data_IF_700881354194
#
_entry.id   IF_700881354194
#
_cell.length_a   1.000
_cell.length_b   1.000
_cell.length_c   1.000
_cell.angle_alpha   90.00
_cell.angle_beta   90.00
_cell.angle_gamma   90.00
#
_symmetry.space_group_name_H-M   'P 1'
#
loop_
_entity.id
_entity.type
_entity.pdbx_description
1 polymer ?
#
# COMPACT_ATOMS: atom_id res chain seq x y z
N UNK A 1 -5.80 -46.95 -6.92
CA UNK A 1 -5.87 -46.81 -7.76
C UNK A 1 -5.47 -45.22 -8.46
N UNK A 2 -4.72 -45.43 -9.51
CA UNK A 2 -3.88 -43.86 -10.22
C UNK A 2 -4.51 -42.92 -10.40
N UNK A 3 -4.47 -41.76 -10.08
CA UNK A 3 -5.34 -40.80 -10.62
C UNK A 3 -4.66 -40.26 -11.95
N UNK A 4 -4.67 -40.31 -13.53
CA UNK A 4 -4.37 -39.69 -14.41
C UNK A 4 -3.96 -38.32 -14.36
N UNK A 5 -2.65 -38.45 -14.84
CA UNK A 5 -2.62 -36.85 -15.10
C UNK A 5 -2.40 -36.23 -16.57
N UNK A 6 -3.19 -35.75 -17.03
CA UNK A 6 -3.46 -35.40 -18.03
C UNK A 6 -2.67 -34.10 -17.85
N UNK A 7 -1.70 -34.13 -19.64
CA UNK A 7 -0.65 -33.32 -20.15
C UNK A 7 -1.78 -32.18 -20.75
N UNK A 8 -1.18 -30.52 -19.42
CA UNK A 8 -1.62 -29.43 -19.98
C UNK A 8 -0.94 -28.92 -21.28
N UNK A 9 -1.33 -29.05 -22.49
CA UNK A 9 -0.42 -28.15 -23.83
C UNK A 9 -0.51 -26.82 -23.66
N UNK A 10 0.53 -26.08 -23.72
CA UNK A 10 0.56 -24.72 -23.60
C UNK A 10 0.64 -24.80 -25.48
N UNK A 11 -0.85 -23.88 -25.52
CA UNK A 11 -0.73 -23.04 -27.06
C UNK A 11 0.15 -21.90 -27.48
N UNK A 12 1.08 -21.80 -27.61
CA UNK A 12 1.88 -20.65 -28.30
C UNK A 12 0.81 -19.75 -29.56
N UNK A 13 0.52 -18.73 -29.02
CA UNK A 13 -0.47 -17.88 -29.99
C UNK A 13 0.94 -16.99 -31.14
N UNK A 14 0.89 -17.56 -32.21
CA UNK A 14 1.96 -16.79 -33.36
C UNK A 14 1.04 -15.70 -33.82
N UNK A 15 1.44 -14.64 -33.84
CA UNK A 15 1.01 -13.16 -34.45
C UNK A 15 1.52 -13.47 -35.62
N UNK A 16 0.04 -13.15 -36.62
CA UNK A 16 0.76 -12.64 -37.80
C UNK A 16 0.67 -11.00 -38.14
N UNK A 17 2.09 -10.36 -38.42
CA UNK A 17 1.77 -9.28 -39.27
C UNK A 17 1.94 -8.93 -40.01
N UNK A 18 0.17 -8.30 -40.64
CA UNK A 18 0.01 -7.92 -41.50
C UNK A 18 0.56 -6.26 -42.06
N UNK A 19 1.41 -6.09 -42.83
CA UNK A 19 1.95 -4.86 -43.31
C UNK A 19 0.88 -3.85 -44.01
N UNK A 20 0.13 -3.29 -43.27
CA UNK A 20 -0.89 -2.21 -44.27
C UNK A 20 -0.32 -0.62 -44.14
N UNK A 21 0.12 -0.15 -45.52
CA UNK A 21 0.46 0.68 -45.80
C UNK A 21 -0.66 2.49 -45.18
N UNK A 22 -0.24 2.91 -44.50
CA UNK A 22 -0.84 3.79 -43.22
C UNK A 22 -0.82 5.30 -44.19
N UNK A 23 -1.76 5.69 -44.77
CA UNK A 23 -2.20 6.90 -45.02
C UNK A 23 -2.46 7.85 -44.11
N UNK A 24 -0.89 8.90 -44.46
CA UNK A 24 -0.76 10.05 -43.27
C UNK A 24 -1.83 10.94 -43.47
N UNK A 25 -3.23 11.41 -43.26
CA UNK A 25 -3.63 13.06 -44.00
C UNK A 25 -4.70 13.23 -42.51
N UNK A 26 -4.59 14.21 -41.98
CA UNK A 26 -5.30 14.90 -40.96
C UNK A 26 -5.22 14.85 -39.78
N UNK A 27 -4.29 14.22 -39.06
CA UNK A 27 -3.86 13.76 -37.32
C UNK A 27 -4.03 14.82 -36.82
N UNK A 28 -3.25 16.24 -37.07
CA UNK A 28 -2.98 17.31 -35.73
C UNK A 28 -4.34 17.96 -35.46
N UNK A 29 -5.35 18.12 -35.80
CA UNK A 29 -6.81 18.42 -34.98
C UNK A 29 -7.13 17.39 -34.13
N UNK A 30 -7.02 16.30 -34.69
CA UNK A 30 -8.15 14.95 -33.67
C UNK A 30 -7.35 15.05 -32.44
N UNK A 31 -5.84 15.23 -32.42
CA UNK A 31 -4.61 15.05 -31.43
C UNK A 31 -5.63 16.45 -30.13
N UNK A 32 -5.34 17.38 -30.43
CA UNK A 32 -5.95 18.52 -29.81
C UNK A 32 -7.15 18.34 -28.93
N UNK A 33 -8.11 17.51 -29.49
CA UNK A 33 -9.42 17.18 -29.16
C UNK A 33 -9.44 16.26 -28.03
N UNK A 34 -8.75 15.15 -28.34
CA UNK A 34 -8.61 13.71 -27.26
C UNK A 34 -7.93 14.21 -26.05
N UNK A 35 -6.55 15.06 -26.24
CA UNK A 35 -6.19 15.91 -25.45
C UNK A 35 -6.69 16.56 -24.53
N UNK A 36 -7.66 17.42 -24.72
CA UNK A 36 -8.45 18.01 -24.26
C UNK A 36 -9.77 17.30 -23.14
N UNK A 37 -9.92 16.23 -24.28
CA UNK A 37 -10.98 15.30 -23.24
C UNK A 37 -10.39 14.57 -22.25
N UNK A 38 -8.72 13.83 -22.37
CA UNK A 38 -8.71 13.11 -21.61
C UNK A 38 -7.98 14.17 -20.12
N UNK A 39 -7.45 15.23 -20.70
CA UNK A 39 -7.72 16.43 -19.52
C UNK A 39 -8.76 16.78 -18.79
N UNK A 40 -9.97 16.87 -19.21
CA UNK A 40 -10.85 17.00 -18.63
C UNK A 40 -11.93 16.08 -17.88
N UNK A 41 -11.90 15.08 -18.38
CA UNK A 41 -13.20 13.86 -18.76
C UNK A 41 -12.10 12.85 -17.27
N UNK A 42 -10.57 12.72 -17.60
CA UNK A 42 -10.31 11.36 -16.23
C UNK A 42 -10.51 11.75 -15.22
N UNK A 43 -9.70 13.00 -14.83
CA UNK A 43 -10.10 13.09 -12.99
C UNK A 43 -11.28 13.36 -12.58
N UNK A 44 -12.38 13.98 -13.15
CA UNK A 44 -13.53 13.71 -12.73
C UNK A 44 -14.06 12.03 -12.68
N UNK A 45 -13.66 11.38 -13.41
CA UNK A 45 -14.21 9.70 -13.46
C UNK A 45 -13.15 8.77 -12.44
N UNK A 46 -12.18 9.19 -12.25
CA UNK A 46 -11.04 9.03 -11.47
C UNK A 46 -11.40 9.09 -9.94
N UNK A 47 -12.53 10.32 -9.80
CA UNK A 47 -13.06 11.14 -8.30
C UNK A 47 -14.18 10.01 -8.22
N UNK A 48 -14.95 9.94 -9.42
CA UNK A 48 -16.36 8.98 -9.33
C UNK A 48 -15.99 7.26 -8.75
N UNK A 49 -15.05 6.92 -9.58
CA UNK A 49 -14.47 5.79 -9.27
C UNK A 49 -13.40 5.45 -8.11
N UNK A 50 -13.08 6.46 -7.68
CA UNK A 50 -12.68 6.25 -5.83
C UNK A 50 -13.73 6.53 -5.10
N UNK A 51 -14.80 7.40 -4.98
CA UNK A 51 -15.88 6.85 -4.48
C UNK A 51 -16.64 5.86 -4.62
N UNK A 52 -16.85 4.69 -5.43
CA UNK A 52 -17.66 3.97 -5.06
C UNK A 52 -16.53 2.96 -4.69
N UNK A 53 -15.13 2.81 -4.67
CA UNK A 53 -14.36 2.09 -4.85
C UNK A 53 -14.34 1.66 -3.01
N UNK A 54 -15.09 2.73 -2.46
CA UNK A 54 -15.17 2.31 -0.76
C UNK A 54 -16.04 1.85 -0.54
N UNK A 55 -16.41 0.99 -1.64
CA UNK A 55 -17.74 -0.04 -0.88
C UNK A 55 -17.40 -1.19 -1.56
N UNK A 56 -15.67 -1.17 -2.03
CA UNK A 56 -15.38 -2.54 -2.25
C UNK A 56 -14.44 -3.23 -1.10
N UNK A 57 -14.61 -4.60 -1.45
CA UNK A 57 -13.81 -5.26 -0.21
C UNK A 57 -13.69 -7.25 -0.89
N UNK A 58 -12.53 -7.63 -0.41
CA UNK A 58 -11.84 -8.89 -1.16
C UNK A 58 -10.91 -9.34 -0.31
N UNK A 59 -10.10 -10.16 -1.52
CA UNK A 59 -8.40 -10.36 -0.86
C UNK A 59 -7.86 -10.00 -2.27
N UNK A 60 -6.68 -9.83 -2.01
CA UNK A 60 -5.23 -9.80 -2.67
C UNK A 60 -4.06 -10.41 -2.35
N UNK A 61 -3.88 -10.98 -3.72
CA UNK A 61 -2.45 -11.93 -3.32
C UNK A 61 -1.69 -11.47 -3.76
N UNK A 62 -0.39 -11.20 -3.54
CA UNK A 62 0.59 -10.43 -3.83
C UNK A 62 1.84 -11.14 -4.28
N UNK A 63 2.69 -11.37 -5.35
CA UNK A 63 3.36 -12.65 -5.27
C UNK A 63 4.61 -11.36 -6.17
N UNK A 64 6.51 -11.72 -5.45
CA UNK A 64 7.19 -11.27 -6.23
C UNK A 64 8.06 -12.35 -6.52
N UNK A 65 8.77 -12.36 -8.01
CA UNK A 65 9.57 -12.94 -8.18
C UNK A 65 10.40 -12.18 -8.80
N UNK A 66 11.48 -12.79 -9.00
CA UNK A 66 12.88 -12.32 -9.75
C UNK A 66 13.34 -12.80 -10.82
N UNK A 67 12.97 -12.32 -12.24
CA UNK A 67 13.16 -13.21 -13.47
C UNK A 67 14.85 -13.82 -13.25
N UNK A 68 15.37 -14.45 -13.76
CA UNK A 68 16.82 -15.18 -14.17
C UNK A 68 17.36 -15.85 -12.63
N UNK A 69 16.58 -15.56 -11.67
CA UNK A 69 16.83 -16.30 -10.01
C UNK A 69 15.97 -17.74 -10.47
N UNK A 70 16.67 -19.16 -9.81
CA UNK A 70 15.65 -20.02 -9.60
C UNK A 70 14.32 -19.50 -9.31
N UNK A 71 13.14 -20.23 -9.86
CA UNK A 71 11.74 -19.31 -9.75
C UNK A 71 10.94 -18.47 -8.53
N UNK A 72 11.67 -19.30 -7.32
CA UNK A 72 11.16 -18.93 -6.01
C UNK A 72 10.50 -17.93 -5.80
N UNK A 73 9.14 -17.74 -5.27
CA UNK A 73 8.96 -16.30 -5.23
C UNK A 73 9.63 -16.03 -3.90
N UNK A 74 10.39 -14.62 -4.20
CA UNK A 74 10.78 -13.93 -3.01
C UNK A 74 9.88 -13.34 -1.55
N UNK A 75 8.69 -13.14 -2.04
CA UNK A 75 7.77 -12.66 -1.15
C UNK A 75 6.10 -12.74 -1.63
N UNK A 76 5.53 -13.50 -0.80
CA UNK A 76 4.08 -13.97 -0.88
C UNK A 76 3.52 -12.83 0.28
N UNK A 77 2.33 -12.36 -0.29
CA UNK A 77 1.65 -11.65 1.01
C UNK A 77 0.20 -11.63 0.35
N UNK A 78 -0.42 -12.40 1.24
CA UNK A 78 -2.06 -12.04 1.03
C UNK A 78 -2.78 -11.33 1.77
N UNK A 79 -3.65 -10.37 1.60
CA UNK A 79 -4.26 -9.40 2.48
C UNK A 79 -5.87 -9.69 1.72
N UNK A 80 -6.50 -9.21 3.14
CA UNK A 80 -8.19 -9.63 3.37
C UNK A 80 -8.67 -8.09 3.58
N UNK A 81 -9.01 -7.67 2.62
CA UNK A 81 -9.77 -5.73 2.88
C UNK A 81 -11.13 -5.81 3.50
N UNK A 82 -11.83 -5.41 4.02
CA UNK A 82 -12.93 -5.16 4.81
C UNK A 82 -13.11 -3.36 4.93
N UNK A 83 -13.98 -2.88 4.41
CA UNK A 83 -14.29 -1.22 3.87
C UNK A 83 -15.72 -0.96 4.33
N UNK A 84 -16.36 -0.27 5.32
CA UNK A 84 -17.41 0.15 5.79
C UNK A 84 -17.62 1.74 6.23
N UNK A 85 -18.05 2.58 5.42
CA UNK A 85 -17.98 3.62 5.66
C UNK A 85 -16.91 4.75 5.76
N UNK A 86 -16.36 4.72 7.18
CA UNK A 86 -15.18 5.48 8.06
C UNK A 86 -14.74 4.37 8.31
N UNK A 87 -14.68 2.93 8.34
CA UNK A 87 -14.21 1.93 9.25
C UNK A 87 -13.47 0.71 7.73
N UNK A 88 -12.10 0.44 8.45
CA UNK A 88 -11.61 -0.50 7.82
C UNK A 88 -10.56 -1.05 8.43
N UNK A 89 -10.70 -2.16 8.01
CA UNK A 89 -9.62 -3.41 8.29
C UNK A 89 -8.91 -4.25 7.69
N UNK A 90 -7.77 -4.25 7.47
CA UNK A 90 -6.55 -4.65 6.77
C UNK A 90 -5.87 -5.63 7.35
N UNK A 91 -6.18 -7.18 7.19
CA UNK A 91 -5.36 -8.13 7.10
C UNK A 91 -4.51 -8.41 6.67
N UNK A 92 -2.92 -8.33 6.88
CA UNK A 92 -1.90 -9.33 6.37
C UNK A 92 -1.44 -10.44 6.67
N UNK A 93 -1.29 -11.10 5.43
CA UNK A 93 -0.53 -12.34 6.03
C UNK A 93 0.59 -12.45 5.41
N UNK A 94 2.20 -12.59 5.73
CA UNK A 94 3.48 -12.73 4.83
C UNK A 94 4.35 -13.74 5.17
N UNK A 95 3.96 -14.31 3.78
CA UNK A 95 5.69 -15.48 4.32
C UNK A 95 6.72 -14.83 3.80
N UNK A 96 8.31 -14.46 4.39
CA UNK A 96 9.27 -14.55 3.75
C UNK A 96 9.78 -15.65 3.61
N UNK A 97 11.28 -15.38 2.90
CA UNK A 97 12.21 -16.43 2.34
C UNK A 97 12.80 -17.59 3.44
N UNK A 98 12.50 -16.85 4.81
CA UNK A 98 13.09 -17.56 5.81
C UNK A 98 11.59 -18.85 6.52
N UNK A 99 10.38 -18.50 5.88
CA UNK A 99 9.64 -19.09 6.08
C UNK A 99 9.02 -18.42 7.44
N UNK A 100 9.42 -17.38 8.15
CA UNK A 100 8.61 -16.52 8.76
C UNK A 100 7.50 -16.31 8.24
N UNK A 101 6.23 -16.34 9.11
CA UNK A 101 5.17 -16.44 9.05
C UNK A 101 4.76 -15.15 10.02
N UNK A 102 4.41 -13.68 9.56
CA UNK A 102 3.86 -13.09 9.93
C UNK A 102 2.37 -12.37 9.29
N UNK A 103 1.74 -12.75 10.70
CA UNK A 103 0.23 -12.13 10.53
C UNK A 103 -0.37 -10.81 11.22
N UNK A 104 -1.10 -9.83 10.30
CA UNK A 104 -1.11 -8.74 10.76
C UNK A 104 -2.52 -8.31 10.65
N UNK A 105 -3.17 -7.07 11.54
CA UNK A 105 -4.47 -6.79 10.97
C UNK A 105 -4.29 -5.23 11.91
N UNK A 106 -4.76 -4.34 11.03
CA UNK A 106 -4.91 -2.90 11.24
C UNK A 106 -6.32 -2.52 11.04
N UNK A 107 -7.00 -1.87 11.99
CA UNK A 107 -8.13 -1.52 11.70
C UNK A 107 -8.42 -0.45 12.47
N UNK A 108 -9.66 0.44 11.74
CA UNK A 108 -10.14 1.20 12.31
C UNK A 108 -11.80 1.30 11.92
N UNK A 109 -12.67 1.61 13.66
CA UNK A 109 -13.60 1.53 14.19
C UNK A 109 -13.82 3.48 14.00
N UNK A 110 -15.61 3.97 14.39
CA UNK A 110 -16.07 4.53 15.02
C UNK A 110 -15.32 5.32 16.58
N UNK A 111 -14.52 4.48 17.22
CA UNK A 111 -14.14 4.79 18.38
C UNK A 111 -12.53 4.64 18.57
N UNK A 112 -12.07 3.89 17.94
CA UNK A 112 -10.23 3.97 17.77
C UNK A 112 -9.44 2.82 16.73
N UNK A 113 -8.21 3.68 16.22
CA UNK A 113 -7.87 2.79 15.38
C UNK A 113 -6.84 1.66 16.76
N UNK A 114 -6.48 0.62 15.58
CA UNK A 114 -5.95 -0.37 16.17
C UNK A 114 -4.68 -1.26 15.48
N UNK A 115 -3.84 -1.92 15.80
CA UNK A 115 -2.92 -2.54 15.25
C UNK A 115 -2.75 -4.13 15.80
N UNK A 116 -3.50 -5.10 15.78
CA UNK A 116 -2.82 -6.58 16.22
C UNK A 116 -1.75 -7.24 15.56
N UNK A 117 -1.02 -8.52 16.11
CA UNK A 117 -0.24 -9.53 15.57
C UNK A 117 -0.32 -10.71 15.83
N UNK A 118 -0.34 -11.83 14.88
CA UNK A 118 -0.77 -13.02 15.44
C UNK A 118 0.50 -13.67 15.96
N UNK A 119 0.23 -14.07 17.85
CA UNK A 119 1.63 -14.74 17.98
C UNK A 119 1.29 -16.31 17.48
N UNK A 120 2.25 -16.76 16.71
CA UNK A 120 2.25 -17.99 16.10
C UNK A 120 2.50 -19.16 17.61
N UNK A 121 3.09 -19.03 18.64
CA UNK A 121 3.74 -19.69 19.11
C UNK A 121 2.45 -19.84 20.71
N UNK A 122 1.90 -18.82 21.31
CA UNK A 122 0.27 -18.38 21.89
C UNK A 122 -0.76 -18.82 20.92
N UNK A 123 -0.75 -18.81 20.05
CA UNK A 123 -1.67 -19.00 18.87
C UNK A 123 -3.11 -18.09 19.28
N UNK A 124 -2.77 -16.85 19.55
CA UNK A 124 -3.64 -15.73 19.56
C UNK A 124 -3.07 -14.32 18.87
N UNK A 125 -4.30 -13.66 19.35
CA UNK A 125 -3.71 -12.09 18.36
C UNK A 125 -2.96 -11.51 20.35
N UNK A 126 -2.39 -10.40 19.61
CA UNK A 126 -2.09 -9.87 20.67
C UNK A 126 -1.77 -7.92 20.27
N UNK A 127 -2.29 -6.81 20.70
CA UNK A 127 -2.56 -5.83 20.68
C UNK A 127 -1.22 -5.43 20.72
N UNK A 128 -0.84 -4.55 19.76
CA UNK A 128 0.84 -3.92 19.56
C UNK A 128 0.94 -2.69 19.82
N UNK A 129 -0.72 -1.65 18.96
CA UNK A 129 -1.10 -0.06 18.65
C UNK A 129 -2.64 -0.35 19.27
N UNK A 130 -3.05 0.76 19.86
CA UNK A 130 -4.21 1.55 20.29
C UNK A 130 -3.85 2.57 20.28
N UNK A 131 -4.85 3.60 19.25
CA UNK A 131 -5.06 5.03 18.78
C UNK A 131 -6.77 5.61 19.26
N UNK A 132 -6.66 6.33 19.96
CA UNK A 132 -8.55 6.49 20.52
C UNK A 132 -8.65 7.75 20.03
N UNK A 133 -7.91 8.56 19.72
CA UNK A 133 -7.97 9.95 19.26
C UNK A 133 -7.84 9.98 17.69
N UNK A 134 -8.97 9.19 16.75
CA UNK A 134 -9.59 8.76 15.95
C UNK A 134 -10.31 9.63 15.17
N UNK A 135 -10.70 11.03 15.81
CA UNK A 135 -11.22 11.95 15.69
C UNK A 135 -10.93 13.00 14.54
N UNK A 136 -9.37 13.19 14.42
CA UNK A 136 -8.36 14.05 14.55
C UNK A 136 -7.57 13.07 13.60
N UNK A 137 -7.47 12.97 12.19
CA UNK A 137 -7.54 12.18 11.71
C UNK A 137 -5.79 12.60 10.82
N UNK A 138 -5.47 13.60 10.73
CA UNK A 138 -4.57 14.07 10.47
C UNK A 138 -3.37 13.79 11.74
N UNK A 139 -3.75 13.80 12.99
CA UNK A 139 -2.53 13.17 14.19
C UNK A 139 -2.77 11.74 14.16
N UNK A 140 -3.54 10.75 13.74
CA UNK A 140 -3.50 9.46 14.26
C UNK A 140 -2.70 8.97 12.74
N UNK A 141 -1.83 8.39 13.03
CA UNK A 141 -0.82 7.64 11.67
C UNK A 141 -1.31 6.11 11.75
N UNK A 142 -2.35 5.95 12.57
CA UNK A 142 -2.92 4.23 12.53
C UNK A 142 -4.63 5.10 11.87
N UNK A 143 -5.17 5.30 11.71
CA UNK A 143 -6.58 5.83 11.52
C UNK A 143 -6.07 5.75 9.54
N UNK A 144 -5.19 6.67 9.27
CA UNK A 144 -5.41 7.24 7.93
C UNK A 144 -4.89 5.44 7.31
N UNK A 145 -4.48 5.17 7.66
CA UNK A 145 -3.71 3.46 7.64
C UNK A 145 -4.29 2.60 6.88
N UNK A 146 -5.72 2.22 7.13
CA UNK A 146 -5.92 0.95 6.82
C UNK A 146 -7.39 1.35 5.66
N UNK A 147 -7.47 2.82 5.41
CA UNK A 147 -8.38 2.97 4.60
C UNK A 147 -8.01 3.61 3.30
N UNK A 148 -6.60 4.23 3.24
CA UNK A 148 -5.58 4.70 2.60
C UNK A 148 -5.58 3.22 1.71
N UNK A 149 -4.96 2.25 2.91
CA UNK A 149 -4.22 1.00 2.04
C UNK A 149 -5.08 0.09 1.60
N UNK A 150 -6.40 0.04 1.92
CA UNK A 150 -7.58 -0.43 1.09
C UNK A 150 -8.32 0.01 0.17
N UNK A 151 -7.85 1.25 -0.11
CA UNK A 151 -8.28 2.36 -1.78
C UNK A 151 -6.95 1.99 -2.16
N UNK A 152 -5.80 2.49 -1.93
CA UNK A 152 -4.43 1.77 -2.68
C UNK A 152 -4.84 0.88 -3.54
N UNK A 153 -5.44 -0.35 -2.92
CA UNK A 153 -5.17 -1.74 -3.61
C UNK A 153 -6.42 -1.69 -4.44
N UNK A 154 -7.29 -1.45 -4.25
CA UNK A 154 -8.68 -1.07 -5.15
C UNK A 154 -8.56 -0.30 -6.15
N UNK A 155 -8.15 0.31 -6.07
CA UNK A 155 -7.49 1.48 -6.84
C UNK A 155 -6.32 1.43 -7.85
N UNK A 156 -5.80 0.23 -7.34
CA UNK A 156 -4.30 0.03 -8.36
C UNK A 156 -4.50 0.49 -9.89
N UNK A 157 -5.89 0.08 -10.46
CA UNK A 157 -5.89 0.87 -11.82
C UNK A 157 -5.37 1.93 -12.15
N UNK A 158 -6.03 2.97 -10.97
CA UNK A 158 -5.27 4.31 -11.34
C UNK A 158 -3.72 4.72 -10.53
N UNK A 159 -2.99 3.57 -10.78
CA UNK A 159 -1.44 3.90 -10.32
C UNK A 159 -0.45 2.70 -11.40
N UNK A 160 0.88 3.58 -11.67
CA UNK A 160 1.76 3.36 -12.19
C UNK A 160 2.88 2.61 -11.12
N UNK A 161 3.09 1.34 -10.70
CA UNK A 161 3.53 1.09 -9.98
C UNK A 161 3.24 1.86 -8.48
N UNK A 162 4.07 2.37 -8.22
CA UNK A 162 3.44 3.53 -6.49
C UNK A 162 3.14 4.54 -6.99
N UNK A 163 3.14 5.22 -8.37
CA UNK A 163 2.85 6.77 -8.73
C UNK A 163 1.38 6.96 -8.97
N UNK A 164 0.23 7.49 -8.46
CA UNK A 164 -0.34 7.74 -8.44
C UNK A 164 -1.26 8.92 -9.89
N UNK A 165 -1.58 8.25 -10.96
CA UNK A 165 -1.95 9.05 -11.51
C UNK A 165 -2.45 9.99 -11.77
N UNK A 166 -3.83 10.64 -10.90
CA UNK A 166 -4.36 11.13 -10.38
C UNK A 166 -3.76 12.89 -10.01
N UNK A 167 -3.09 12.93 -9.37
CA UNK A 167 -1.79 13.48 -8.73
C UNK A 167 -1.15 13.32 -9.39
N UNK A 168 -0.25 12.85 -10.13
CA UNK A 168 0.27 12.87 -11.07
C UNK A 168 0.22 14.26 -12.90
N UNK A 169 -0.87 13.46 -13.19
CA UNK A 169 -1.72 14.37 -14.28
C UNK A 169 -1.98 15.95 -13.33
N UNK A 170 -2.09 16.39 -12.33
CA UNK A 170 -2.40 17.84 -11.71
C UNK A 170 -0.86 18.35 -11.81
N UNK A 171 -0.11 17.82 -12.02
CA UNK A 171 1.18 18.27 -11.47
C UNK A 171 1.89 19.21 -12.51
N UNK A 172 2.19 20.56 -12.32
CA UNK A 172 2.78 20.82 -13.43
C UNK A 172 4.21 20.45 -14.31
N UNK A 173 4.64 19.67 -13.62
CA UNK A 173 6.03 18.69 -14.72
C UNK A 173 4.97 18.02 -15.42
N UNK A 174 3.72 17.52 -15.37
CA UNK A 174 3.50 16.61 -16.37
C UNK A 174 2.91 17.00 -17.43
N UNK A 175 3.57 16.75 -18.56
CA UNK A 175 3.09 16.83 -20.06
C UNK A 175 2.82 15.78 -20.84
N UNK A 176 1.53 16.01 -21.95
CA UNK A 176 0.53 15.30 -22.79
C UNK A 176 1.77 15.37 -23.72
N UNK A 177 2.34 14.59 -24.39
CA UNK A 177 3.04 15.02 -25.77
C UNK A 177 2.18 14.12 -27.08
N UNK A 178 1.06 13.25 -26.90
CA UNK A 178 0.47 12.85 -28.07
C UNK A 178 -0.59 11.99 -27.56
N UNK A 179 -1.82 12.14 -28.45
CA UNK A 179 -2.62 11.19 -27.50
C UNK A 179 -3.06 10.29 -28.55
N UNK A 180 -3.78 9.52 -28.79
CA UNK A 180 -3.84 8.32 -30.06
C UNK A 180 -4.92 7.44 -29.52
N UNK A 181 -5.87 7.29 -30.27
CA UNK A 181 -7.25 6.33 -30.34
C UNK A 181 -6.62 5.10 -30.22
N UNK A 182 -6.44 3.95 -30.06
CA UNK A 182 -6.47 2.68 -29.87
C UNK A 182 -7.45 1.80 -29.99
N UNK A 183 -7.53 1.26 -31.36
CA UNK A 183 -9.11 -0.10 -31.41
C UNK A 183 -8.38 -1.32 -30.86
N UNK A 184 -9.09 -1.66 -29.96
CA UNK A 184 -8.61 -3.42 -29.41
C UNK A 184 -10.10 -4.26 -29.27
N UNK A 185 -10.41 -5.08 -30.47
CA UNK A 185 -11.45 -5.44 -30.57
C UNK A 185 -12.44 -4.35 -30.68
N UNK A 186 -13.50 -4.54 -29.58
CA UNK A 186 -15.16 -3.67 -29.77
C UNK A 186 -14.63 -2.41 -29.07
N UNK A 187 -13.32 -2.57 -28.52
CA UNK A 187 -12.70 -1.73 -27.16
C UNK A 187 -12.35 -0.47 -27.59
N UNK A 188 -12.50 0.77 -27.12
CA UNK A 188 -12.04 1.78 -28.05
C UNK A 188 -11.03 2.52 -26.47
N UNK A 189 -9.79 2.31 -26.98
CA UNK A 189 -8.53 2.64 -26.35
C UNK A 189 -7.75 4.30 -26.48
N UNK A 190 -7.45 4.79 -25.51
CA UNK A 190 -6.49 5.92 -25.24
C UNK A 190 -5.13 5.76 -25.22
N UNK A 191 -3.95 5.78 -25.89
CA UNK A 191 -2.85 5.84 -25.50
C UNK A 191 -2.72 7.32 -25.32
N UNK A 192 -2.14 7.54 -24.38
CA UNK A 192 -1.18 9.23 -23.39
C UNK A 192 0.32 8.96 -23.67
N UNK A 193 0.90 9.57 -24.73
CA UNK A 193 2.24 9.35 -24.40
C UNK A 193 2.94 10.60 -23.61
N UNK A 194 3.75 10.77 -22.64
CA UNK A 194 4.05 11.55 -21.81
C UNK A 194 5.06 12.23 -21.26
N UNK A 195 5.58 12.84 -20.79
CA UNK A 195 7.06 13.02 -20.08
C UNK A 195 6.33 13.72 -18.83
N UNK A 196 7.08 13.70 -17.78
CA UNK A 196 6.52 13.70 -16.42
C UNK A 196 8.22 13.99 -15.37
N UNK A 197 8.32 15.29 -14.89
CA UNK A 197 8.90 15.90 -13.94
C UNK A 197 8.30 16.06 -12.84
N UNK A 198 9.05 15.23 -11.16
CA UNK A 198 8.13 15.22 -10.49
C UNK A 198 8.62 16.26 -9.00
N UNK A 199 7.72 17.37 -8.71
CA UNK A 199 8.21 18.30 -8.11
C UNK A 199 8.77 17.65 -6.55
N UNK A 200 9.04 15.90 -6.35
CA UNK A 200 9.28 15.71 -5.24
C UNK A 200 9.57 14.32 -5.76
N UNK A 201 11.27 14.12 -6.18
CA UNK A 201 11.78 13.00 -6.33
C UNK A 201 11.48 11.99 -5.47
N UNK A 202 11.21 11.85 -4.26
CA UNK A 202 11.09 10.80 -3.32
C UNK A 202 10.28 9.82 -3.57
N UNK A 203 10.12 8.95 -3.88
CA UNK A 203 9.09 7.71 -3.69
C UNK A 203 8.13 7.84 -5.23
N UNK A 204 8.78 8.26 -6.26
CA UNK A 204 8.06 8.37 -7.63
C UNK A 204 9.04 8.37 -8.32
N UNK A 205 9.26 6.50 -9.35
CA UNK A 205 10.36 6.49 -10.01
C UNK A 205 9.89 7.12 -11.46
N UNK A 206 8.26 7.34 -11.62
CA UNK A 206 7.90 7.51 -12.92
C UNK A 206 8.58 8.95 -13.55
N UNK A 207 9.35 8.85 -15.08
CA UNK A 207 9.43 10.18 -15.92
C UNK A 207 9.19 10.33 -16.84
N UNK A 208 8.11 9.42 -17.60
CA UNK A 208 7.18 9.36 -19.08
C UNK A 208 7.38 8.47 -19.66
N UNK A 209 6.92 8.78 -20.43
CA UNK A 209 6.49 7.11 -21.37
C UNK A 209 5.12 7.22 -21.90
N UNK A 210 3.98 5.90 -22.30
CA UNK A 210 3.03 5.88 -22.56
C UNK A 210 2.13 4.67 -21.73
N UNK A 211 1.29 5.16 -21.59
CA UNK A 211 -0.05 4.63 -21.39
C UNK A 211 -1.43 4.56 -21.79
N UNK A 212 -1.99 3.17 -21.79
CA UNK A 212 -3.15 2.94 -22.47
C UNK A 212 -4.61 2.65 -21.41
N UNK A 213 -5.10 3.68 -21.85
CA UNK A 213 -6.21 4.28 -20.91
C UNK A 213 -7.72 3.39 -21.41
N UNK A 214 -8.84 3.48 -20.66
CA UNK A 214 -9.99 3.09 -21.57
C UNK A 214 -11.17 4.13 -20.79
N UNK A 215 -11.72 5.07 -21.42
CA UNK A 215 -12.29 5.97 -21.42
C UNK A 215 -13.61 5.64 -20.54
N UNK A 216 -14.01 4.48 -21.30
CA UNK A 216 -15.40 4.03 -21.00
C UNK A 216 -15.75 3.31 -19.71
N UNK A 217 -14.37 2.70 -18.89
CA UNK A 217 -14.07 2.04 -17.97
C UNK A 217 -13.37 3.59 -16.71
N UNK A 218 -13.95 4.61 -16.76
CA UNK A 218 -13.34 5.83 -16.01
C UNK A 218 -12.04 5.87 -16.27
N UNK A 219 -11.50 5.72 -17.48
CA UNK A 219 -10.04 6.15 -18.17
C UNK A 219 -8.96 5.59 -16.52
N UNK A 220 -9.35 4.10 -16.70
CA UNK A 220 -8.44 3.48 -15.73
C UNK A 220 -7.21 2.76 -16.90
N UNK A 221 -5.73 2.84 -16.59
CA UNK A 221 -4.88 1.96 -16.82
C UNK A 221 -5.60 0.16 -17.29
N UNK A 222 -5.27 0.21 -18.90
CA UNK A 222 -5.35 -1.14 -19.52
C UNK A 222 -3.52 -1.73 -19.40
N UNK A 223 -2.78 -0.99 -20.14
CA UNK A 223 -1.65 -1.10 -19.98
C UNK A 223 -0.27 0.34 -19.61
N UNK A 224 0.80 0.21 -19.08
CA UNK A 224 1.56 1.14 -19.15
C UNK A 224 3.04 0.92 -19.89
N UNK A 225 3.69 1.84 -19.93
CA UNK A 225 5.40 1.57 -20.06
C UNK A 225 6.09 2.70 -20.34
N UNK A 226 6.60 2.54 -19.14
CA UNK A 226 7.26 3.94 -18.72
C UNK A 226 8.64 3.90 -18.15
N UNK A 227 9.51 5.29 -18.54
CA UNK A 227 11.04 5.11 -17.75
C UNK A 227 10.89 5.60 -16.65
N UNK A 228 11.79 5.04 -15.59
CA UNK A 228 11.74 4.97 -14.78
C UNK A 228 13.04 5.52 -14.05
N UNK A 229 13.09 6.08 -12.95
CA UNK A 229 14.32 6.65 -12.02
C UNK A 229 14.36 6.61 -10.92
N UNK A 230 14.92 5.97 -10.12
CA UNK A 230 15.05 5.39 -8.32
C UNK A 230 16.31 6.14 -7.69
N UNK A 231 17.47 6.33 -8.92
CA UNK A 231 18.39 7.12 -7.59
C UNK A 231 19.34 7.68 -9.00
N UNK A 232 20.23 8.85 -8.26
CA UNK A 232 21.09 8.77 -9.59
C UNK A 232 22.05 7.82 -10.53
N UNK A 233 21.62 7.67 -11.85
CA UNK A 233 22.03 6.46 -12.06
C UNK A 233 21.44 5.48 -12.07
N UNK A 234 20.24 4.98 -11.87
CA UNK A 234 19.66 4.06 -11.65
C UNK A 234 18.62 4.38 -12.31
N UNK A 235 18.41 3.93 -13.83
CA UNK A 235 17.36 4.18 -14.27
C UNK A 235 16.61 2.65 -14.63
N UNK A 236 15.67 2.20 -15.68
CA UNK A 236 14.82 1.51 -16.24
C UNK A 236 13.67 1.71 -16.80
N UNK A 237 12.94 0.90 -16.41
CA UNK A 237 11.33 0.34 -17.59
C UNK A 237 10.79 -0.05 -16.45
N UNK A 238 9.23 0.37 -16.56
CA UNK A 238 8.09 -0.33 -15.79
C UNK A 238 6.94 -0.76 -16.72
N UNK A 239 6.66 -2.10 -16.69
CA UNK A 239 5.65 -2.07 -17.63
C UNK A 239 4.79 -2.61 -16.84
N UNK A 240 3.28 -2.23 -17.10
CA UNK A 240 2.17 -2.55 -16.20
C UNK A 240 1.24 -3.29 -17.11
N UNK A 241 0.51 -4.44 -16.91
CA UNK A 241 -0.79 -4.89 -17.57
C UNK A 241 -1.69 -4.74 -16.08
N UNK A 242 -2.91 -4.48 -16.73
CA UNK A 242 -3.79 -4.51 -15.82
C UNK A 242 -5.42 -4.96 -16.58
N UNK A 243 -5.94 -6.25 -15.70
CA UNK A 243 -7.32 -7.09 -16.12
C UNK A 243 -8.03 -6.64 -15.44
N UNK A 244 -9.41 -6.52 -15.38
CA UNK A 244 -10.67 -6.10 -15.03
C UNK A 244 -12.01 -6.85 -15.30
N UNK A 245 -12.66 -7.57 -14.54
CA UNK A 245 -13.81 -8.17 -14.45
C UNK A 245 -14.68 -7.44 -15.51
N UNK A 246 -14.97 -8.34 -16.23
CA UNK A 246 -15.96 -7.74 -18.01
C UNK A 246 -17.03 -8.54 -16.92
N UNK A 247 -17.75 -8.05 -15.90
CA UNK A 247 -19.28 -8.66 -15.53
C UNK A 247 -19.93 -7.63 -16.55
N UNK A 248 -21.25 -7.67 -17.18
CA UNK A 248 -22.03 -6.76 -17.39
C UNK A 248 -23.36 -6.40 -16.59
N UNK A 249 -23.26 -7.61 -15.10
CA UNK A 249 -23.96 -7.14 -14.31
C UNK A 249 -23.92 -6.14 -13.18
N UNK A 250 -22.30 -6.26 -12.81
CA UNK A 250 -22.19 -4.82 -12.22
C UNK A 250 -21.78 -3.31 -12.65
N UNK A 251 -21.38 -3.50 -13.75
CA UNK A 251 -21.46 -2.27 -14.19
C UNK A 251 -19.98 -1.72 -13.84
N UNK A 252 -19.17 -1.78 -13.05
CA UNK A 252 -17.94 -1.43 -12.75
C UNK A 252 -17.20 -2.14 -12.46
N UNK A 253 -15.67 -1.45 -13.34
CA UNK A 253 -14.71 -2.49 -13.52
C UNK A 253 -13.65 -2.88 -12.26
N UNK A 254 -14.36 -4.00 -11.86
CA UNK A 254 -13.20 -4.29 -10.45
C UNK A 254 -11.85 -5.03 -11.08
N UNK A 255 -11.35 -4.58 -10.28
CA UNK A 255 -9.43 -5.29 -10.70
C UNK A 255 -9.29 -6.82 -10.76
N UNK A 256 -8.74 -7.52 -11.27
CA UNK A 256 -8.77 -9.14 -11.21
C UNK A 256 -7.03 -9.50 -10.95
N UNK A 257 -6.32 -8.72 -11.64
CA UNK A 257 -5.26 -8.63 -11.83
C UNK A 257 -4.34 -7.47 -12.49
N UNK A 258 -3.25 -7.36 -11.64
CA UNK A 258 -2.27 -6.39 -12.03
C UNK A 258 -1.04 -6.85 -11.90
N UNK A 259 -0.01 -6.84 -13.18
CA UNK A 259 1.37 -6.96 -13.44
C UNK A 259 2.22 -6.16 -13.61
N UNK A 260 3.20 -6.09 -12.44
CA UNK A 260 4.15 -4.92 -12.78
C UNK A 260 5.40 -5.44 -13.37
N UNK A 261 6.35 -4.86 -14.60
CA UNK A 261 7.29 -5.83 -14.85
C UNK A 261 8.42 -4.05 -14.71
N UNK A 262 9.89 -4.61 -13.47
CA UNK A 262 10.27 -3.62 -13.61
C UNK A 262 11.60 -3.89 -14.20
N UNK A 263 12.09 -3.48 -15.34
CA UNK A 263 13.55 -3.64 -15.90
C UNK A 263 14.51 -2.75 -15.46
N UNK A 264 15.85 -2.91 -14.19
CA UNK A 264 16.46 -1.48 -14.16
C UNK A 264 17.37 -1.93 -14.14
N UNK A 265 18.63 -0.59 -14.75
CA UNK A 265 20.10 -1.07 -14.78
C UNK A 265 20.40 -0.77 -12.86
N UNK A 266 21.41 -1.24 -12.62
CA UNK A 266 22.29 -0.88 -11.36
C UNK A 266 23.62 -0.88 -11.59
N UNK A 267 24.07 0.45 -10.60
CA UNK A 267 25.37 1.58 -10.42
C UNK A 267 26.33 1.21 -9.47
N UNK A 268 27.44 1.06 -9.60
CA UNK A 268 28.56 1.23 -8.45
C UNK A 268 28.36 0.02 -7.58
N UNK A 269 27.80 0.58 -5.68
CA UNK A 269 28.27 -0.46 -4.88
C UNK A 269 27.18 -1.53 -5.33
N UNK A 270 25.95 -1.20 -5.16
CA UNK A 270 24.65 -2.21 -5.60
C UNK A 270 24.59 -3.15 -6.98
N UNK A 271 25.93 -2.83 -8.14
CA UNK A 271 26.03 -3.36 -9.35
C UNK A 271 26.79 -4.59 -7.98
N UNK A 272 27.78 -4.42 -7.76
CA UNK A 272 28.61 -5.05 -7.24
C UNK A 272 28.83 -6.21 -5.92
N UNK A 273 27.27 -5.63 -5.26
CA UNK A 273 26.17 -6.53 -4.23
C UNK A 273 25.69 -8.05 -4.52
N UNK A 274 24.85 -7.21 -5.62
CA UNK A 274 23.55 -8.13 -6.37
C UNK A 274 25.05 -9.03 -7.02
N UNK A 275 26.04 -8.58 -7.46
CA UNK A 275 26.61 -9.70 -8.67
C UNK A 275 26.45 -9.51 -10.08
N UNK A 276 25.24 -8.20 -10.46
CA UNK A 276 24.56 -8.18 -12.01
C UNK A 276 24.22 -6.46 -11.83
N UNK A 277 24.45 -6.15 -13.24
CA UNK A 277 24.22 -4.64 -13.81
C UNK A 277 23.16 -4.85 -14.04
N UNK A 278 22.12 -5.44 -13.47
CA UNK A 278 20.84 -5.63 -14.50
C UNK A 278 20.14 -6.56 -13.62
N UNK A 279 18.59 -5.63 -13.07
CA UNK A 279 17.82 -6.67 -12.06
C UNK A 279 16.35 -6.59 -12.73
N UNK A 280 15.61 -7.75 -12.65
CA UNK A 280 14.48 -7.94 -13.46
C UNK A 280 13.68 -8.16 -12.53
N UNK A 281 12.39 -7.75 -11.85
CA UNK A 281 11.76 -7.88 -10.86
C UNK A 281 10.18 -8.02 -11.88
N UNK A 282 9.39 -8.92 -11.06
CA UNK A 282 8.00 -9.30 -11.72
C UNK A 282 7.11 -9.39 -10.37
N UNK A 283 6.42 -8.46 -10.35
CA UNK A 283 5.21 -8.40 -9.29
C UNK A 283 3.92 -8.48 -10.00
N UNK A 284 2.80 -9.08 -9.34
CA UNK A 284 1.83 -9.82 -9.59
C UNK A 284 0.86 -9.46 -8.43
N UNK A 285 -0.21 -8.85 -8.52
CA UNK A 285 -1.57 -8.80 -7.57
C UNK A 285 -2.50 -9.80 -8.49
N UNK A 286 -3.30 -10.51 -7.61
CA UNK A 286 -4.36 -10.90 -7.71
C UNK A 286 -5.80 -10.77 -6.64
N UNK A 287 -6.76 -10.65 -7.57
CA UNK A 287 -7.78 -9.49 -6.80
C UNK A 287 -8.78 -10.95 -7.16
N UNK A 288 -9.50 -10.96 -5.50
CA UNK A 288 -10.77 -11.40 -5.76
C UNK A 288 -11.75 -10.20 -4.86
N UNK A 289 -11.91 -9.55 -5.93
CA UNK A 289 -12.97 -8.53 -5.22
C UNK A 289 -14.49 -8.09 -5.45
N UNK A 290 -15.27 -7.67 -4.51
CA UNK A 290 -16.72 -7.66 -4.74
C UNK A 290 -17.31 -6.10 -3.65
N UNK A 291 -18.49 -5.95 -4.50
CA UNK A 291 -19.10 -4.72 -4.08
C UNK A 291 -19.98 -5.38 -2.92
N UNK A 292 -19.31 -4.73 -1.66
CA UNK A 292 -20.36 -6.04 -0.36
C UNK A 292 -21.36 -4.21 0.38
N UNK A 293 -22.82 -4.61 0.48
CA UNK A 293 -23.39 -3.73 0.80
C UNK A 293 -23.93 -3.93 2.02
N UNK A 294 -22.85 -4.57 2.83
CA UNK A 294 -22.66 -4.67 4.36
C UNK A 294 -22.04 -5.78 5.28
N UNK A 295 -21.15 -4.74 5.89
CA UNK A 295 -20.43 -5.08 7.13
C UNK A 295 -20.91 -4.71 8.20
N UNK A 296 -20.22 -5.30 9.11
CA UNK A 296 -20.90 -4.60 10.50
C UNK A 296 -19.50 -4.00 11.24
N UNK A 297 -20.00 -3.14 11.51
CA UNK A 297 -18.93 -2.53 12.64
C UNK A 297 -18.47 -3.29 14.00
N UNK A 298 -18.77 -4.46 14.22
CA UNK A 298 -18.31 -5.38 15.15
C UNK A 298 -17.34 -5.80 14.36
N UNK A 299 -16.81 -6.06 13.12
CA UNK A 299 -15.84 -7.02 12.49
C UNK A 299 -14.77 -6.34 12.83
N UNK A 300 -14.70 -4.36 13.09
CA UNK A 300 -13.77 -3.26 13.05
C UNK A 300 -13.26 -3.64 14.79
N UNK A 301 -13.37 -4.29 15.24
CA UNK A 301 -13.43 -4.12 16.89
C UNK A 301 -12.77 -5.36 17.60
N UNK A 302 -11.69 -4.95 18.84
CA UNK A 302 -10.52 -5.58 19.09
C UNK A 302 -11.80 -6.76 19.79
N UNK A 303 -12.89 -7.13 19.89
CA UNK A 303 -13.10 -8.64 20.24
C UNK A 303 -13.50 -9.16 18.99
N UNK A 304 -13.54 -9.13 17.75
CA UNK A 304 -13.27 -9.89 16.94
C UNK A 304 -11.95 -10.22 16.62
N UNK A 305 -11.08 -10.11 17.37
CA UNK A 305 -10.00 -10.88 17.54
C UNK A 305 -9.63 -11.52 18.69
N UNK A 306 -10.79 -11.63 19.87
CA UNK A 306 -10.70 -12.19 21.11
C UNK A 306 -9.92 -11.43 22.20
N UNK A 307 -10.10 -10.47 21.97
CA UNK A 307 -8.82 -8.90 22.75
C UNK A 307 -10.31 -8.33 23.68
N UNK A 308 -9.96 -7.77 24.58
CA UNK A 308 -10.70 -7.15 25.43
C UNK A 308 -10.91 -5.49 24.56
N UNK A 309 -12.35 -5.07 24.86
CA UNK A 309 -12.74 -3.96 24.29
C UNK A 309 -12.41 -2.51 24.94
N UNK A 310 -11.39 -1.81 24.54
CA UNK A 310 -11.12 -0.48 25.25
C UNK A 310 -12.33 0.04 26.38
N UNK A 311 -12.43 -0.02 27.20
CA UNK A 311 -13.55 0.71 28.00
C UNK A 311 -13.45 1.73 28.49
N UNK A 312 -14.34 2.83 28.16
CA UNK A 312 -14.80 3.80 28.37
C UNK A 312 -13.74 4.41 30.03
N UNK A 313 -13.87 3.24 30.78
CA UNK A 313 -13.60 3.35 32.15
C UNK A 313 -12.46 3.40 32.52
N UNK A 314 -11.22 3.13 31.34
CA UNK A 314 -10.01 4.04 32.05
C UNK A 314 -10.45 5.49 32.24
N UNK A 315 -11.21 5.85 33.25
CA UNK A 315 -10.90 6.39 34.02
C UNK A 315 -9.43 7.14 34.18
N UNK A 316 -9.06 8.61 34.18
CA UNK A 316 -7.83 8.70 34.20
C UNK A 316 -7.14 8.98 35.67
N UNK A 317 -7.48 7.92 35.94
CA UNK A 317 -7.38 7.37 38.00
C UNK A 317 -6.92 6.71 38.26
N UNK A 318 -6.38 5.43 37.47
CA UNK A 318 -6.33 4.22 38.46
C UNK A 318 -4.64 3.76 38.18
N UNK A 319 -4.16 4.19 37.09
CA UNK A 319 -2.79 3.98 36.68
C UNK A 319 -1.54 4.75 36.96
N UNK A 320 -1.88 5.60 37.49
CA UNK A 320 -0.97 6.93 38.44
C UNK A 320 -1.02 6.19 40.06
N UNK A 321 -2.19 5.70 40.21
CA UNK A 321 -2.02 5.20 42.00
C UNK A 321 -0.74 4.11 42.07
N UNK A 322 -0.16 3.06 41.08
CA UNK A 322 1.09 2.52 41.81
C UNK A 322 2.05 2.86 41.79
N UNK A 323 2.15 3.86 40.60
CA UNK A 323 3.67 4.81 40.34
C UNK A 323 3.38 6.03 41.41
N UNK A 324 2.02 6.58 42.05
CA UNK A 324 2.42 7.75 42.87
C UNK A 324 2.65 6.83 44.72
N UNK A 325 1.75 5.78 44.44
CA UNK A 325 2.57 5.18 46.15
C UNK A 325 3.63 5.01 46.04
N UNK A 326 4.80 4.37 44.73
CA UNK A 326 6.43 4.04 44.81
C UNK A 326 6.57 5.77 44.88
N UNK A 327 6.43 6.62 44.24
CA UNK A 327 7.10 8.17 44.59
C UNK A 327 6.52 8.45 46.01
N UNK A 328 5.22 8.30 46.58
CA UNK A 328 5.49 8.58 48.14
C UNK A 328 6.17 8.11 49.02
N UNK A 329 6.78 6.21 48.53
CA UNK A 329 7.19 5.70 49.49
C UNK A 329 8.82 5.74 49.37
N UNK A 330 8.75 6.36 48.62
CA UNK A 330 10.67 5.89 47.53
C UNK A 330 10.78 7.90 48.25
N UNK A 331 10.13 8.91 48.63
CA UNK A 331 10.23 10.02 49.25
C UNK A 331 10.37 9.78 50.67
N UNK A 332 9.47 8.96 51.21
CA UNK A 332 9.36 8.88 52.62
C UNK A 332 10.96 8.08 53.09
N UNK A 333 11.74 7.21 52.25
CA UNK A 333 12.40 6.67 52.23
C UNK A 333 13.44 7.66 52.65
N UNK A 334 13.46 8.18 51.65
CA UNK A 334 14.59 9.30 51.44
C UNK A 334 14.49 10.72 52.60
N UNK A 335 13.91 10.93 53.31
CA UNK A 335 13.49 12.03 54.52
C UNK A 335 13.88 11.07 55.62
N UNK A 336 13.45 10.03 55.65
CA UNK A 336 13.75 9.16 56.78
C UNK A 336 15.53 8.91 56.74
N UNK A 337 16.19 8.18 55.39
CA UNK A 337 17.75 8.58 55.81
C UNK A 337 17.86 10.01 55.82
N UNK A 338 17.67 10.80 55.61
CA UNK A 338 18.16 12.32 56.21
C UNK A 338 18.15 12.43 57.41
N UNK A 339 17.04 12.23 57.72
CA UNK A 339 16.97 12.34 59.61
C UNK A 339 17.63 11.51 60.61
N UNK A 340 17.88 10.29 59.44
CA UNK A 340 19.11 9.37 60.41
C UNK A 340 20.18 9.67 60.37
N UNK A 341 20.23 10.70 59.14
CA UNK A 341 22.07 11.06 59.14
C UNK A 341 22.19 11.88 59.83
N UNK A 342 21.21 12.87 59.71
CA UNK A 342 20.92 13.96 60.95
C UNK A 342 21.17 13.61 62.39
N UNK A 343 20.66 12.68 62.53
CA UNK A 343 20.47 12.22 64.42
C UNK A 343 22.08 11.70 64.65
N UNK A 344 22.66 11.09 63.38
CA UNK A 344 24.30 10.38 63.87
C UNK A 344 24.70 11.19 63.36
N UNK A 345 24.76 12.63 62.87
CA UNK A 345 26.20 13.81 62.88
C UNK A 345 25.68 14.30 64.42
N UNK A 346 24.52 14.46 65.03
CA UNK A 346 24.68 15.23 66.16
C UNK A 346 24.88 14.18 67.45
N UNK A 347 24.97 13.02 66.96
CA UNK A 347 25.74 11.94 68.31
C UNK A 347 27.23 11.92 67.90
N UNK A 348 27.97 12.71 66.96
CA UNK A 348 29.26 12.75 66.89
C UNK A 348 29.93 14.42 66.80
N UNK A 349 29.58 15.28 67.67
CA UNK A 349 29.77 16.58 67.46
C UNK A 349 31.13 17.09 66.89
N UNK A 350 32.55 16.03 67.61
CA UNK A 350 33.25 16.58 67.81
C UNK A 350 35.05 16.03 67.16
N UNK A 351 34.91 14.61 65.76
CA UNK A 351 36.00 14.52 65.06
C UNK A 351 36.29 15.25 64.07
N UNK A 352 35.77 16.31 63.43
CA UNK A 352 36.35 17.02 62.15
C UNK A 352 36.70 18.26 62.93
N UNK A 353 37.18 18.78 64.01
CA UNK A 353 37.65 19.91 64.56
C UNK A 353 39.18 19.41 64.98
N UNK A 354 40.02 19.12 63.93
CA UNK A 354 41.41 18.95 64.06
C UNK A 354 42.38 18.13 63.18
N UNK A 355 42.87 19.12 62.11
CA UNK A 355 44.44 19.21 61.90
C UNK A 355 44.15 20.09 60.75
N UNK A 356 45.50 20.96 60.90
CA UNK A 356 45.59 22.32 59.79
C UNK A 356 46.31 21.62 58.71
#
# INVERSE_FOLDING_TARGET
MPIDRGNVTSVCLVSLFISGSLTFSTCLAADDDLKQRFLSEAPEAWSQYRVRAEHIQGAVTFTQTNRGSSERALRSTERQITVFNRNALVISERENRNSEYLKTAVGVNSDYAFRVQFDSDARQWVLTDLDRDVQDVELSSLAEGPKELALGLVCRGMRVFGTWLPEMVSEPGFRVNQVLTFEQGSTQLVRVEFDYEPQQHRNNPVRGGTILLDPSRYWLIREAKVRAFWMPGEEGTITVQVEYADDELTSFPLLTRYLAQVDAQLIGDRAKEAGTSEVHHDWVWDFDLRELNKASEREFTLAAFGLPEPSDRLDAGSQSGSWGTLLVLANLCFLVAIGLWWLNRRRYPGENAGSP
#
